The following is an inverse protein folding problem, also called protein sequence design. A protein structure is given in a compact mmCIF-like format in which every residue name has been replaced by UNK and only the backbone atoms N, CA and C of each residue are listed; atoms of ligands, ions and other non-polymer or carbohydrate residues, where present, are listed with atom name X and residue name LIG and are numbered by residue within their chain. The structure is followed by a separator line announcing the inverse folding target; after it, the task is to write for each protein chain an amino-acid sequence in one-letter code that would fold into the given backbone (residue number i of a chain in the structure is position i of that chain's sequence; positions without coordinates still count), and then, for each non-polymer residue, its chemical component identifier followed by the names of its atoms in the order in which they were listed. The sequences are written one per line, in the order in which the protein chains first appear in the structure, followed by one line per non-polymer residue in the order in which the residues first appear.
data_IF_708560213783
#
_entry.id   IF_708560213783
#
_cell.length_a   1.000
_cell.length_b   1.000
_cell.length_c   1.000
_cell.angle_alpha   90.00
_cell.angle_beta   90.00
_cell.angle_gamma   90.00
#
_symmetry.space_group_name_H-M   'P 1'
#
loop_
_entity.id
_entity.type
_entity.pdbx_description
1 polymer ?
#
# COMPACT_ATOMS: atom_id res chain seq x y z
N UNK A 1 10.75 1.22 -36.69
CA UNK A 1 9.01 0.72 -36.57
C UNK A 1 8.54 1.04 -35.05
N UNK A 2 8.56 1.89 -34.99
CA UNK A 2 7.49 2.31 -33.42
C UNK A 2 6.17 1.45 -33.11
N UNK A 3 5.91 0.74 -32.60
CA UNK A 3 4.81 -0.46 -32.18
C UNK A 3 3.71 0.29 -31.43
N UNK A 4 2.80 1.32 -31.74
CA UNK A 4 1.70 1.83 -30.82
C UNK A 4 1.17 0.67 -30.17
N UNK A 5 1.79 0.71 -28.61
CA UNK A 5 0.58 -0.21 -27.79
C UNK A 5 -0.96 0.89 -27.49
N UNK A 6 -1.75 0.43 -28.27
CA UNK A 6 -3.26 1.06 -27.74
C UNK A 6 -3.33 0.28 -26.96
N UNK A 7 -3.25 0.70 -25.30
CA UNK A 7 -4.12 0.11 -24.39
C UNK A 7 -5.65 0.78 -24.18
N UNK A 8 -6.36 0.37 -25.03
CA UNK A 8 -7.74 0.53 -24.96
C UNK A 8 -8.57 -0.24 -23.83
N UNK A 9 -8.16 0.02 -22.85
CA UNK A 9 -8.52 -0.17 -22.00
C UNK A 9 -10.19 0.45 -21.51
N UNK A 10 -10.91 -0.09 -22.48
CA UNK A 10 -12.48 1.10 -22.05
C UNK A 10 -12.93 -0.07 -21.31
N UNK A 11 -13.26 0.57 -20.20
CA UNK A 11 -14.15 0.44 -18.83
C UNK A 11 -15.48 0.32 -19.62
N UNK A 12 -16.50 -0.34 -19.78
CA UNK A 12 -17.63 -0.22 -20.63
C UNK A 12 -18.47 0.28 -19.25
N UNK A 13 -19.26 1.24 -18.86
CA UNK A 13 -20.01 1.92 -17.88
C UNK A 13 -21.15 1.50 -18.27
N UNK A 14 -21.51 -0.10 -17.97
CA UNK A 14 -22.69 -0.73 -17.88
C UNK A 14 -22.77 -1.21 -16.63
N UNK A 15 -22.90 -0.27 -15.38
CA UNK A 15 -24.24 -1.23 -14.68
C UNK A 15 -24.01 -0.07 -13.19
N UNK A 16 -24.92 0.74 -13.39
CA UNK A 16 -25.09 1.72 -11.42
C UNK A 16 -25.81 0.79 -10.54
N UNK A 17 -25.42 -0.56 -10.09
CA UNK A 17 -26.03 -0.92 -8.63
C UNK A 17 -26.33 -0.01 -7.58
N UNK A 18 -27.24 0.31 -7.48
CA UNK A 18 -27.73 1.16 -6.08
C UNK A 18 -27.71 0.19 -4.92
N UNK A 19 -26.46 0.53 -4.69
CA UNK A 19 -25.69 -0.14 -3.01
C UNK A 19 -25.73 0.56 -1.89
N UNK A 20 -27.30 -0.02 -1.21
CA UNK A 20 -27.24 0.92 0.03
C UNK A 20 -26.20 0.46 1.15
N UNK A 21 -25.32 1.05 1.52
CA UNK A 21 -24.18 0.50 2.94
C UNK A 21 -24.87 0.72 3.58
N UNK A 22 -25.55 -0.06 4.57
CA UNK A 22 -26.72 0.04 5.72
C UNK A 22 -26.92 -1.29 6.45
N UNK A 23 -26.22 -2.63 5.61
CA UNK A 23 -26.66 -4.57 6.23
C UNK A 23 -26.16 -4.52 7.28
N UNK A 24 -26.09 -5.59 8.15
CA UNK A 24 -24.96 -5.62 9.41
C UNK A 24 -24.15 -6.81 8.62
N UNK A 25 -24.09 -7.29 7.47
CA UNK A 25 -23.07 -7.88 6.67
C UNK A 25 -22.32 -7.70 6.12
N UNK A 26 -21.07 -7.10 5.67
CA UNK A 26 -20.12 -6.58 4.78
C UNK A 26 -20.31 -7.15 3.68
N UNK A 27 -19.88 -8.64 3.91
CA UNK A 27 -18.96 -9.32 3.35
C UNK A 27 -20.40 -10.10 2.28
N UNK A 28 -21.33 -10.10 2.87
CA UNK A 28 -22.50 -10.63 1.86
C UNK A 28 -23.03 -9.44 0.91
N UNK A 29 -22.72 -8.31 0.97
CA UNK A 29 -23.33 -7.23 0.12
C UNK A 29 -22.05 -7.08 -0.99
N UNK A 30 -20.72 -7.51 -0.76
CA UNK A 30 -19.52 -7.74 -1.78
C UNK A 30 -20.13 -8.87 -2.42
N UNK A 31 -20.20 -10.13 -2.34
CA UNK A 31 -20.69 -11.41 -2.44
C UNK A 31 -21.97 -11.13 -3.66
N UNK A 32 -22.54 -10.49 -3.24
CA UNK A 32 -24.15 -10.04 -3.90
C UNK A 32 -23.92 -8.83 -4.84
N UNK A 33 -23.15 -7.99 -4.87
CA UNK A 33 -22.63 -7.29 -5.58
C UNK A 33 -21.32 -7.95 -7.06
N UNK A 34 -20.71 -8.69 -6.48
CA UNK A 34 -20.07 -9.65 -7.52
C UNK A 34 -20.95 -10.51 -8.46
N UNK A 35 -21.68 -11.28 -7.81
CA UNK A 35 -22.97 -12.24 -8.42
C UNK A 35 -23.84 -11.35 -9.45
N UNK A 36 -24.19 -9.77 -8.86
CA UNK A 36 -24.33 -8.67 -10.01
C UNK A 36 -23.96 -8.40 -10.94
N UNK A 37 -22.25 -8.25 -11.21
CA UNK A 37 -21.74 -7.66 -12.10
C UNK A 37 -21.35 -8.66 -12.97
N UNK A 38 -20.96 -9.95 -12.40
CA UNK A 38 -20.11 -10.95 -13.09
C UNK A 38 -18.70 -10.56 -12.91
N UNK A 39 -17.56 -11.47 -12.08
CA UNK A 39 -16.35 -11.06 -12.76
C UNK A 39 -15.90 -11.85 -14.43
N UNK A 40 -15.83 -11.01 -15.07
CA UNK A 40 -15.48 -11.26 -16.42
C UNK A 40 -14.27 -12.85 -16.94
N UNK A 41 -15.06 -13.63 -16.65
CA UNK A 41 -14.28 -14.98 -16.59
C UNK A 41 -13.88 -15.40 -18.11
N UNK A 42 -12.59 -14.77 -18.17
CA UNK A 42 -11.83 -15.88 -19.25
C UNK A 42 -10.73 -15.91 -18.28
N UNK A 43 -10.68 -17.05 -16.99
CA UNK A 43 -9.54 -17.57 -15.99
C UNK A 43 -8.92 -18.88 -17.15
N UNK A 44 -8.24 -18.11 -17.87
CA UNK A 44 -7.09 -18.68 -18.33
C UNK A 44 -5.74 -19.21 -17.28
N UNK A 45 -5.26 -19.77 -16.81
CA UNK A 45 -4.20 -19.93 -15.90
C UNK A 45 -3.40 -18.99 -15.79
N UNK A 46 -2.61 -18.47 -14.95
CA UNK A 46 -1.56 -17.51 -15.58
C UNK A 46 -0.55 -17.89 -16.05
N UNK A 47 -0.01 -19.27 -16.72
CA UNK A 47 0.68 -19.69 -17.62
C UNK A 47 0.33 -19.48 -18.68
N UNK A 48 -0.85 -19.80 -19.05
CA UNK A 48 -1.67 -19.39 -20.66
C UNK A 48 -1.31 -18.07 -20.77
N UNK A 49 -1.90 -16.96 -19.50
CA UNK A 49 -1.79 -15.76 -19.82
C UNK A 49 -0.47 -15.18 -20.20
N UNK A 50 0.63 -15.67 -19.50
CA UNK A 50 1.90 -16.09 -19.93
C UNK A 50 2.45 -15.74 -21.21
N UNK A 51 1.85 -17.53 -21.51
CA UNK A 51 2.45 -17.56 -22.94
C UNK A 51 1.37 -16.89 -24.34
N UNK A 52 0.56 -16.31 -23.66
CA UNK A 52 -0.65 -15.17 -24.75
C UNK A 52 -0.02 -13.98 -24.83
N UNK A 53 0.92 -13.09 -24.17
CA UNK A 53 0.73 -12.00 -23.28
C UNK A 53 0.12 -10.89 -22.73
N UNK A 54 -0.44 -11.81 -21.99
CA UNK A 54 -1.98 -11.23 -21.20
C UNK A 54 -1.65 -11.08 -19.96
N UNK A 55 -0.54 -10.69 -18.93
CA UNK A 55 -0.17 -11.30 -18.18
C UNK A 55 -0.52 -9.96 -17.18
N UNK A 56 -0.95 -10.01 -15.99
CA UNK A 56 -0.79 -9.22 -15.17
C UNK A 56 -0.31 -9.69 -13.57
N UNK A 57 0.62 -8.79 -13.01
CA UNK A 57 1.77 -9.12 -12.12
C UNK A 57 1.45 -7.87 -10.75
N UNK A 58 1.20 -7.97 -10.30
CA UNK A 58 0.71 -6.99 -8.85
C UNK A 58 2.12 -7.37 -8.14
N UNK A 59 2.82 -5.66 -8.13
CA UNK A 59 4.13 -5.50 -7.87
C UNK A 59 4.11 -4.82 -5.97
N UNK A 60 4.16 -5.55 -5.05
CA UNK A 60 4.32 -4.88 -3.82
C UNK A 60 5.84 -5.07 -3.14
N UNK A 61 6.86 -5.64 -4.11
CA UNK A 61 8.49 -5.55 -3.98
C UNK A 61 8.97 -6.31 -2.77
N UNK A 62 10.11 -6.07 -2.80
CA UNK A 62 10.85 -6.24 -1.34
C UNK A 62 10.98 -5.77 0.23
N UNK A 63 10.65 -4.33 -0.32
CA UNK A 63 10.62 -4.07 0.82
C UNK A 63 9.14 -2.79 1.68
N UNK A 64 8.59 -3.78 0.41
CA UNK A 64 6.63 -3.02 1.11
C UNK A 64 6.31 -4.11 2.38
N UNK A 65 6.06 -3.90 3.36
CA UNK A 65 5.65 -4.79 4.59
C UNK A 65 4.39 -4.56 5.79
N UNK A 66 3.69 -3.33 5.12
CA UNK A 66 2.10 -3.26 5.42
C UNK A 66 1.42 -4.57 5.14
N UNK A 67 1.56 -5.12 6.18
CA UNK A 67 1.18 -6.52 6.36
C UNK A 67 -1.07 -6.52 5.90
N UNK A 68 -1.50 -5.29 6.62
CA UNK A 68 -2.70 -4.87 6.59
C UNK A 68 -3.21 -4.57 5.06
N UNK A 69 -2.29 -3.88 4.37
CA UNK A 69 -2.34 -3.15 2.90
C UNK A 69 -1.97 -4.66 2.07
N UNK A 70 -0.92 -5.07 2.20
CA UNK A 70 -0.80 -6.47 1.37
C UNK A 70 -2.15 -7.32 1.30
N UNK A 71 -2.53 -7.44 2.46
CA UNK A 71 -3.74 -8.30 2.37
C UNK A 71 -4.82 -8.06 1.62
N UNK A 72 -5.42 -6.82 1.68
CA UNK A 72 -6.29 -5.93 1.46
C UNK A 72 -5.82 -6.19 -0.40
N UNK A 73 -4.35 -5.67 -0.26
CA UNK A 73 -4.55 -5.22 -2.08
C UNK A 73 -4.63 -6.73 -2.82
N UNK A 74 -3.77 -7.77 -2.39
CA UNK A 74 -3.75 -9.60 -2.45
C UNK A 74 -5.45 -10.19 -2.90
N UNK A 75 -6.48 -9.62 -2.08
CA UNK A 75 -7.78 -10.13 -2.26
C UNK A 75 -8.51 -9.57 -3.22
N UNK A 76 -8.05 -7.71 -3.25
CA UNK A 76 -9.11 -6.76 -4.32
C UNK A 76 -8.22 -7.27 -5.66
N UNK A 77 -6.63 -7.70 -5.91
CA UNK A 77 -6.63 -8.10 -7.05
C UNK A 77 -6.39 -9.68 -7.24
N UNK A 78 -6.83 -10.54 -6.49
CA UNK A 78 -7.45 -11.81 -7.21
C UNK A 78 -8.53 -11.80 -7.35
N UNK A 79 -9.40 -11.02 -6.56
CA UNK A 79 -10.51 -10.95 -7.36
C UNK A 79 -10.88 -10.11 -8.79
N UNK A 80 -9.93 -9.23 -9.01
CA UNK A 80 -9.94 -8.89 -10.53
C UNK A 80 -8.97 -9.39 -11.50
N UNK A 81 -8.57 -10.93 -11.21
CA UNK A 81 -8.13 -11.94 -11.87
C UNK A 81 -6.44 -11.72 -12.15
N UNK A 82 -5.60 -11.07 -11.34
CA UNK A 82 -4.07 -10.83 -11.49
C UNK A 82 -4.04 -12.28 -11.27
N UNK A 83 -2.34 -12.69 -12.42
CA UNK A 83 -1.98 -13.77 -12.84
C UNK A 83 -0.93 -14.24 -11.51
N UNK A 84 -0.64 -13.31 -10.79
CA UNK A 84 0.72 -13.04 -9.44
C UNK A 84 0.89 -11.97 -8.96
N UNK A 85 0.89 -12.10 -7.27
CA UNK A 85 0.96 -11.06 -6.87
C UNK A 85 2.80 -11.50 -6.32
N UNK A 86 3.10 -10.59 -6.36
CA UNK A 86 4.89 -10.39 -5.95
C UNK A 86 5.00 -9.63 -4.57
N UNK A 87 5.64 -10.09 -3.44
CA UNK A 87 5.87 -9.84 -2.23
C UNK A 87 7.24 -9.95 -1.34
N UNK A 88 7.08 -9.07 -0.52
CA UNK A 88 8.79 -9.25 0.56
C UNK A 88 8.94 -11.03 0.79
N UNK A 89 10.01 -11.31 1.04
CA UNK A 89 10.66 -12.48 1.83
C UNK A 89 10.72 -12.44 2.81
N UNK A 90 9.42 -12.06 3.74
CA UNK A 90 8.84 -11.95 5.43
C UNK A 90 7.68 -12.91 5.40
N UNK A 91 7.80 -13.86 6.12
CA UNK A 91 6.96 -14.66 6.46
C UNK A 91 5.55 -14.27 7.17
N UNK A 92 4.80 -13.05 7.87
CA UNK A 92 4.35 -12.69 7.62
C UNK A 92 3.61 -11.88 6.62
N UNK A 93 4.45 -11.46 5.85
CA UNK A 93 4.16 -10.41 4.15
C UNK A 93 3.26 -11.84 3.13
N UNK A 94 4.31 -12.94 3.66
CA UNK A 94 3.84 -14.46 2.57
C UNK A 94 1.99 -14.84 3.41
N UNK A 95 2.54 -14.49 4.33
CA UNK A 95 1.12 -15.17 4.73
C UNK A 95 0.22 -13.86 5.27
N UNK A 96 -0.05 -12.65 4.84
CA UNK A 96 -1.09 -11.76 4.32
C UNK A 96 -1.27 -12.34 3.14
N UNK A 97 -0.59 -12.48 1.92
CA UNK A 97 -0.77 -12.58 0.45
C UNK A 97 -1.67 -13.88 0.38
N UNK A 98 -1.28 -14.88 1.25
CA UNK A 98 -2.22 -15.95 0.77
C UNK A 98 -3.28 -15.61 1.22
N UNK A 99 -3.59 -15.12 2.48
CA UNK A 99 -5.37 -14.88 3.37
C UNK A 99 -5.67 -13.92 2.57
N UNK A 100 -4.89 -12.88 1.61
CA UNK A 100 -5.68 -12.35 0.85
C UNK A 100 -6.69 -13.11 -0.44
N UNK A 101 -5.28 -14.01 -1.05
CA UNK A 101 -6.18 -14.75 -2.22
C UNK A 101 -7.38 -15.74 -1.72
N UNK A 102 -6.70 -16.21 -0.46
CA UNK A 102 -7.80 -17.64 0.19
C UNK A 102 -9.29 -16.78 0.02
N UNK A 103 -9.24 -15.75 1.17
CA UNK A 103 -10.62 -14.65 0.92
C UNK A 103 -11.33 -14.44 -0.26
N UNK A 104 -10.40 -13.81 -0.78
CA UNK A 104 -11.34 -13.78 -2.26
C UNK A 104 -11.58 -15.16 -3.13
N UNK A 105 -11.05 -15.98 -2.85
CA UNK A 105 -11.81 -17.63 -3.52
C UNK A 105 -12.40 -18.33 -2.57
N UNK A 106 -12.93 -17.45 -1.49
CA UNK A 106 -13.94 -18.29 -0.62
C UNK A 106 -15.50 -17.07 -1.03
N UNK A 107 -14.96 -15.89 -1.39
CA UNK A 107 -15.85 -15.25 -1.95
C UNK A 107 -16.64 -15.40 -3.71
N UNK A 108 -15.33 -15.74 -4.54
CA UNK A 108 -16.06 -16.27 -5.60
C UNK A 108 -14.88 -17.37 -6.31
N UNK A 109 -15.62 -18.39 -6.86
CA UNK A 109 -14.47 -19.63 -7.56
C UNK A 109 -13.83 -18.63 -8.73
N UNK A 110 -12.53 -18.35 -8.13
CA UNK A 110 -11.98 -17.95 -8.97
C UNK A 110 -10.13 -19.05 -8.74
N UNK A 111 -9.33 -18.76 -9.86
CA UNK A 111 -8.46 -19.10 -10.10
C UNK A 111 -7.12 -18.74 -8.83
N UNK A 112 -6.51 -19.50 -8.79
CA UNK A 112 -5.16 -19.11 -8.02
C UNK A 112 -4.00 -18.50 -8.49
N UNK A 113 -3.62 -17.04 -8.42
CA UNK A 113 -2.76 -16.41 -9.04
C UNK A 113 -1.22 -17.17 -8.34
N UNK A 114 -0.23 -16.99 -9.21
CA UNK A 114 1.01 -17.13 -8.63
C UNK A 114 1.75 -16.06 -7.61
N UNK A 115 2.14 -17.04 -6.40
CA UNK A 115 3.04 -15.86 -5.34
C UNK A 115 4.00 -15.72 -5.82
N UNK A 116 4.75 -14.71 -6.27
CA UNK A 116 5.99 -14.72 -6.40
C UNK A 116 7.04 -13.90 -5.01
N UNK A 117 7.96 -14.49 -4.55
CA UNK A 117 8.81 -13.96 -3.08
C UNK A 117 9.76 -13.35 -3.87
N UNK A 118 10.37 -11.90 -3.85
CA UNK A 118 11.16 -11.03 -3.99
C UNK A 118 11.96 -11.21 -2.52
N UNK A 119 13.27 -11.35 -2.41
CA UNK A 119 14.52 -11.89 -1.89
C UNK A 119 15.24 -10.33 -1.67
N UNK A 120 15.22 -9.51 -0.74
CA UNK A 120 16.11 -8.58 -0.93
C UNK A 120 17.41 -8.88 -0.75
N UNK A 121 18.83 -8.11 -1.02
CA UNK A 121 19.95 -7.83 -0.42
C UNK A 121 20.07 -7.06 0.16
N UNK A 122 20.20 -6.90 1.57
CA UNK A 122 20.52 -5.39 2.38
C UNK A 122 21.62 -4.53 2.29
N UNK A 123 22.62 -4.79 1.05
CA UNK A 123 23.08 -4.07 0.69
C UNK A 123 22.76 -3.10 -0.82
N UNK A 124 21.69 -3.44 -1.42
CA UNK A 124 21.68 -2.88 -2.44
C UNK A 124 20.85 -1.85 -1.84
N UNK A 125 21.37 -0.59 -2.53
CA UNK A 125 20.96 0.31 -2.48
C UNK A 125 19.05 1.17 -3.14
N UNK A 126 19.02 0.07 -3.52
CA UNK A 126 17.26 0.08 -4.28
C UNK A 126 16.49 0.19 -2.88
N UNK A 127 17.17 -0.85 -1.52
CA UNK A 127 15.82 -0.82 -0.62
C UNK A 127 16.21 -0.32 0.48
N UNK A 128 16.94 1.11 0.29
CA UNK A 128 17.26 2.07 1.43
C UNK A 128 15.88 2.67 1.46
N UNK A 129 15.03 2.36 3.37
CA UNK A 129 14.05 3.31 3.21
C UNK A 129 14.07 4.85 4.02
N UNK A 130 13.36 5.87 3.52
CA UNK A 130 13.42 6.57 4.37
C UNK A 130 13.55 6.69 6.12
N UNK A 131 14.48 7.52 6.48
CA UNK A 131 14.48 7.84 8.14
C UNK A 131 15.27 9.16 8.53
N UNK A 132 14.32 9.33 9.56
CA UNK A 132 14.69 10.46 10.45
C UNK A 132 14.11 10.45 12.00
N UNK A 133 15.54 11.08 12.85
CA UNK A 133 14.22 11.69 14.05
C UNK A 133 13.42 12.36 14.14
N UNK A 134 11.95 12.76 13.95
CA UNK A 134 10.78 13.70 14.31
C UNK A 134 11.55 15.11 15.08
N UNK A 135 11.71 14.47 16.11
CA UNK A 135 12.80 15.86 17.09
C UNK A 135 13.69 16.72 16.31
N UNK A 136 14.21 16.58 15.09
CA UNK A 136 15.10 17.08 14.78
C UNK A 136 14.15 17.88 13.24
N UNK A 137 13.11 17.79 13.28
CA UNK A 137 12.28 17.85 12.60
C UNK A 137 11.76 19.30 12.71
N UNK A 138 11.85 20.48 12.03
CA UNK A 138 11.37 21.66 12.83
C UNK A 138 10.30 21.84 12.74
N UNK A 139 9.34 22.40 14.24
CA UNK A 139 8.00 22.49 14.33
C UNK A 139 7.77 23.30 13.22
N UNK A 140 7.79 24.12 12.76
CA UNK A 140 7.45 25.54 11.70
C UNK A 140 7.74 24.49 9.87
N UNK A 141 8.06 23.53 10.23
CA UNK A 141 8.19 22.54 8.92
C UNK A 141 6.70 22.43 8.20
N UNK A 142 6.84 22.59 7.19
CA UNK A 142 5.25 22.54 6.24
C UNK A 142 5.11 20.47 5.92
N UNK A 143 5.99 20.19 6.27
CA UNK A 143 6.13 18.71 5.87
C UNK A 143 5.85 18.21 4.68
N UNK A 144 6.54 18.77 3.54
CA UNK A 144 6.29 18.16 1.85
C UNK A 144 6.29 16.69 1.94
N UNK A 145 7.35 16.28 2.80
CA UNK A 145 8.05 14.66 2.52
C UNK A 145 6.54 13.93 3.03
N UNK A 146 5.57 14.70 3.71
CA UNK A 146 4.21 13.92 4.21
C UNK A 146 3.82 13.14 3.04
N UNK A 147 3.35 14.61 2.31
CA UNK A 147 2.18 15.23 1.12
C UNK A 147 2.81 14.19 0.01
N UNK A 148 4.14 14.19 -0.13
CA UNK A 148 4.67 13.39 -1.28
C UNK A 148 4.80 11.72 -1.57
N UNK A 149 4.61 11.52 -0.33
CA UNK A 149 4.54 9.93 0.31
C UNK A 149 3.77 9.09 -0.32
N UNK A 150 3.80 8.51 -1.47
CA UNK A 150 2.90 7.77 -1.85
C UNK A 150 2.06 6.19 -1.52
N UNK A 151 3.06 5.82 -0.09
CA UNK A 151 2.69 4.55 0.87
C UNK A 151 1.83 5.50 2.29
N UNK A 152 2.29 6.59 1.90
CA UNK A 152 1.63 7.67 3.67
C UNK A 152 2.72 7.21 4.62
N UNK A 153 4.32 7.17 4.28
CA UNK A 153 4.89 6.15 5.18
C UNK A 153 5.69 7.20 6.01
N UNK A 154 4.82 8.26 6.61
CA UNK A 154 5.38 9.73 7.25
C UNK A 154 4.37 9.77 7.12
N UNK A 155 4.13 10.19 8.75
CA UNK A 155 3.30 10.74 9.63
C UNK A 155 3.69 11.40 10.43
N UNK A 156 2.74 12.75 11.27
CA UNK A 156 3.27 13.00 12.42
C UNK A 156 1.91 13.22 13.22
N UNK A 157 1.59 13.08 14.24
CA UNK A 157 0.78 13.40 15.27
C UNK A 157 1.25 14.70 16.50
N UNK A 158 0.11 15.23 15.71
CA UNK A 158 -0.27 16.54 16.56
C UNK A 158 -0.87 16.37 18.10
N UNK A 159 0.29 16.54 18.52
CA UNK A 159 -0.28 16.34 20.04
C UNK A 159 -1.05 17.40 20.26
N UNK A 160 -2.28 17.75 20.43
CA UNK A 160 -2.70 18.78 21.26
C UNK A 160 -1.89 18.77 22.74
N UNK A 161 -1.13 19.72 22.95
CA UNK A 161 -0.93 19.76 24.29
C UNK A 161 -1.77 20.70 25.22
N UNK A 162 -2.66 20.34 25.56
CA UNK A 162 -3.78 20.74 27.10
C UNK A 162 -3.25 20.04 28.15
N UNK A 163 -1.82 20.33 28.45
CA UNK A 163 -2.05 20.03 30.01
C UNK A 163 -2.50 20.88 30.62
N UNK A 164 -3.66 21.08 31.17
CA UNK A 164 -3.62 21.35 32.42
C UNK A 164 -2.93 20.84 33.61
N UNK A 165 -1.59 21.88 34.32
CA UNK A 165 -0.86 21.36 35.43
C UNK A 165 -1.48 22.60 36.29
N UNK A 166 -2.09 21.80 37.57
CA UNK A 166 -2.22 22.67 38.62
C UNK A 166 -1.09 23.06 39.57
N UNK A 167 -0.80 24.19 39.98
CA UNK A 167 0.17 24.75 40.40
C UNK A 167 1.57 25.38 39.73
N UNK A 168 1.40 26.41 39.24
CA UNK A 168 2.37 27.20 39.28
C UNK A 168 3.77 27.32 39.22
N UNK A 169 4.36 26.92 37.44
CA UNK A 169 5.38 26.41 37.17
C UNK A 169 5.35 26.97 35.83
N UNK A 170 5.40 27.65 35.25
CA UNK A 170 5.45 28.22 33.70
C UNK A 170 7.00 27.39 33.55
N UNK A 171 6.69 26.18 32.68
CA UNK A 171 7.91 25.64 32.15
C UNK A 171 7.05 25.56 30.85
N UNK A 172 7.52 25.96 29.70
CA UNK A 172 7.30 26.31 28.33
C UNK A 172 7.96 24.94 27.87
N UNK A 173 6.91 23.67 27.94
CA UNK A 173 7.27 22.85 27.31
C UNK A 173 7.37 22.49 26.15
N UNK A 174 8.72 22.09 25.62
CA UNK A 174 9.02 21.72 23.67
C UNK A 174 7.92 21.64 23.44
N UNK A 175 6.93 22.03 22.37
CA UNK A 175 6.07 20.95 21.73
C UNK A 175 7.12 20.02 20.91
N UNK A 176 6.74 18.35 21.88
CA UNK A 176 7.48 16.97 21.37
C UNK A 176 6.03 16.69 20.00
N UNK A 177 7.42 16.58 18.98
CA UNK A 177 6.84 16.05 17.82
C UNK A 177 6.77 14.88 17.41
N UNK A 178 5.49 14.15 17.89
CA UNK A 178 5.37 12.48 17.92
C UNK A 178 5.36 12.09 16.05
N UNK A 179 5.96 10.60 16.06
CA UNK A 179 5.23 10.62 14.47
C UNK A 179 6.64 9.83 13.61
N UNK A 180 7.02 10.15 12.61
CA UNK A 180 8.25 9.48 11.99
C UNK A 180 7.79 8.78 10.91
N UNK A 181 8.81 7.96 10.26
CA UNK A 181 8.57 6.83 8.98
C UNK A 181 7.91 5.65 9.50
N UNK A 182 7.11 5.18 9.09
CA UNK A 182 6.15 3.65 9.23
C UNK A 182 6.74 3.09 8.22
N UNK A 183 7.88 2.66 8.91
CA UNK A 183 9.25 1.76 7.92
C UNK A 183 8.74 0.88 7.11
N UNK A 184 7.43 -0.34 7.77
CA UNK A 184 6.41 -1.17 7.43
C UNK A 184 6.09 -0.80 5.74
N UNK A 185 5.72 0.33 5.81
CA UNK A 185 5.21 1.41 4.56
C UNK A 185 6.23 1.83 3.77
N UNK A 186 7.23 2.31 3.92
CA UNK A 186 8.11 2.93 3.25
C UNK A 186 9.15 1.77 1.85
N UNK A 187 8.65 2.30 1.15
CA UNK A 187 9.20 0.78 0.35
C UNK A 187 10.64 1.44 -0.61
N UNK A 188 10.93 2.85 0.07
CA UNK A 188 12.71 3.54 -1.02
C UNK A 188 12.73 4.19 -2.01
N UNK A 189 11.02 4.50 -2.65
CA UNK A 189 11.14 5.19 -3.19
C UNK A 189 11.85 6.68 -3.39
N UNK A 190 12.22 6.99 -2.51
CA UNK A 190 13.46 8.48 -2.60
C UNK A 190 12.64 9.58 -2.70
N UNK A 191 11.22 9.95 -2.68
CA UNK A 191 10.22 11.17 -3.02
C UNK A 191 10.25 12.17 -2.03
N UNK A 192 10.64 11.51 -1.04
CA UNK A 192 10.50 12.75 0.21
C UNK A 192 11.72 13.44 0.32
N UNK A 193 12.49 12.60 -0.36
CA UNK A 193 14.37 13.32 0.13
C UNK A 193 14.22 14.67 -0.46
N UNK A 194 14.04 14.98 -2.20
CA UNK A 194 14.18 16.33 -2.87
C UNK A 194 13.54 17.40 -2.63
N UNK A 195 12.29 16.72 -1.99
CA UNK A 195 11.41 17.44 -1.01
C UNK A 195 11.73 18.43 0.07
N UNK A 196 12.24 17.96 0.84
CA UNK A 196 12.71 18.32 2.14
C UNK A 196 13.37 19.86 2.32
N UNK A 197 12.78 20.43 2.90
CA UNK A 197 13.36 21.88 2.56
C UNK A 197 14.80 21.66 3.53
N UNK A 198 15.01 20.90 4.55
CA UNK A 198 16.01 21.00 4.85
C UNK A 198 17.17 19.73 5.35
N UNK A 199 16.87 19.05 3.87
CA UNK A 199 17.66 18.01 3.10
C UNK A 199 19.53 18.00 3.54
N UNK A 200 19.94 19.28 3.84
CA UNK A 200 21.55 19.65 4.25
C UNK A 200 21.85 19.33 5.53
N UNK A 201 21.28 18.56 6.30
CA UNK A 201 21.63 18.61 8.04
C UNK A 201 21.10 17.15 8.29
N UNK A 202 21.61 16.20 7.82
CA UNK A 202 21.68 14.79 8.55
C UNK A 202 20.26 14.42 9.15
N UNK A 203 19.18 14.97 8.56
CA UNK A 203 17.90 15.16 9.17
C UNK A 203 16.68 13.94 8.17
N UNK A 204 16.59 13.92 7.18
CA UNK A 204 16.40 12.49 6.27
C UNK A 204 16.98 11.82 5.51
N UNK A 205 17.35 10.54 5.82
CA UNK A 205 17.99 9.75 5.35
C UNK A 205 17.61 8.48 4.48
N UNK A 206 18.12 8.25 3.53
CA UNK A 206 17.49 6.79 2.59
C UNK A 206 19.01 5.88 3.11
#
# INVERSE_FOLDING_TARGET
MATSFYCSSAIHTQHQVNVSFGSKNPLQNVKNLIKSFGIPSKSCSPHVSLQQGNWVKLICGASFEDVVDIRNLSLVYTLAGVDCIDCAADPSVINAVNEGIETAREIVSIRRPWVMISVNDDEDLHFRKAEFDPEDCPSDCSRPCENVCPANAISFERENSTMEVPFGSYQKAKPKMQGGVITERCYGCGRCFPVCPYDKSERLRM
#
